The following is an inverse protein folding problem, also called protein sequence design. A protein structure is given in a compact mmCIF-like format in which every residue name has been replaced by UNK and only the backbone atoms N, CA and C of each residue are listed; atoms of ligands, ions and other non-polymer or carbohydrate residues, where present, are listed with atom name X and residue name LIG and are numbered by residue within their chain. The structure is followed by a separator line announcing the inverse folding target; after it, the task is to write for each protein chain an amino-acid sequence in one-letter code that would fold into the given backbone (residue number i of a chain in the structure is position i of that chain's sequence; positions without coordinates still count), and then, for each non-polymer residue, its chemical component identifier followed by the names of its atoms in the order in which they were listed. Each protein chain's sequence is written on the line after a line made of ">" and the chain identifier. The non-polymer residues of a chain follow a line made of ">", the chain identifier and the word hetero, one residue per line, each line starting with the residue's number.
data_IF_182567651977
#
_entry.id   IF_182567651977
#
_cell.length_a   1.000
_cell.length_b   1.000
_cell.length_c   1.000
_cell.angle_alpha   90.00
_cell.angle_beta   90.00
_cell.angle_gamma   90.00
#
_symmetry.space_group_name_H-M   'P 1'
#
loop_
_entity.id
_entity.type
_entity.pdbx_description
1 polymer ?
#
# COMPACT_ATOMS: atom_id res chain seq x y z
N UNK A 1 37.03 -2.08 -8.14
CA UNK A 1 35.54 -3.15 -7.36
C UNK A 1 34.69 -2.11 -6.82
N UNK A 2 33.00 -1.87 -7.35
CA UNK A 2 32.65 -0.95 -7.46
C UNK A 2 31.15 -0.93 -6.46
N UNK A 3 31.25 0.15 -5.24
CA UNK A 3 30.76 0.28 -4.19
C UNK A 3 29.42 0.79 -4.39
N UNK A 4 28.27 0.53 -5.40
CA UNK A 4 27.34 0.85 -5.57
C UNK A 4 26.03 -0.40 -5.41
N UNK A 5 26.31 -1.70 -4.67
CA UNK A 5 25.40 -2.85 -3.64
C UNK A 5 25.62 -2.12 -2.75
N UNK A 6 24.79 -1.18 -2.48
CA UNK A 6 24.20 -0.73 -1.13
C UNK A 6 22.94 -1.75 -1.55
N UNK A 7 22.27 -2.34 -0.62
CA UNK A 7 21.31 -3.59 -0.57
C UNK A 7 20.19 -2.61 -0.08
N UNK A 8 19.38 -1.83 -0.95
CA UNK A 8 18.47 -0.96 -0.24
C UNK A 8 17.27 -1.95 0.19
N UNK A 9 17.20 -1.99 1.19
CA UNK A 9 16.13 -2.53 2.06
C UNK A 9 14.58 -2.58 1.07
N UNK A 10 14.48 -3.49 -0.06
CA UNK A 10 13.44 -4.02 -0.75
C UNK A 10 12.05 -3.96 0.72
N UNK A 11 11.30 -2.84 0.97
CA UNK A 11 10.40 -2.87 1.52
C UNK A 11 8.85 -3.70 1.07
N UNK A 12 8.91 -5.14 1.32
CA UNK A 12 7.62 -5.81 1.04
C UNK A 12 6.44 -5.17 1.35
N UNK A 13 5.91 -4.54 0.62
CA UNK A 13 4.67 -4.10 0.66
C UNK A 13 3.48 -5.48 1.24
N UNK A 14 3.36 -4.98 2.21
CA UNK A 14 2.07 -6.31 2.58
C UNK A 14 1.34 -6.93 1.69
N UNK A 15 1.51 -8.52 1.74
CA UNK A 15 1.13 -9.12 0.55
C UNK A 15 -0.81 -9.32 0.05
N UNK A 16 -2.00 -8.26 0.88
CA UNK A 16 -2.71 -7.77 0.60
C UNK A 16 -3.04 -6.72 -0.25
N UNK A 17 -2.05 -6.05 -0.28
CA UNK A 17 -1.93 -4.47 -0.87
C UNK A 17 -2.47 -4.84 -2.49
N UNK A 18 -3.34 -3.94 -2.99
CA UNK A 18 -3.54 -4.18 -4.44
C UNK A 18 -3.78 -2.94 -4.62
N UNK A 19 -3.99 -1.75 -4.04
CA UNK A 19 -3.71 -0.43 -4.99
C UNK A 19 -2.65 -0.01 -5.31
N UNK A 20 -2.21 1.29 -6.24
CA UNK A 20 -1.00 1.60 -6.54
C UNK A 20 -0.10 0.46 -6.70
N UNK A 21 -0.58 -0.83 -7.02
CA UNK A 21 0.54 -1.93 -7.55
C UNK A 21 -0.02 -2.22 -8.86
N UNK A 22 1.26 -2.78 -10.04
CA UNK A 22 0.91 -3.45 -11.38
C UNK A 22 0.03 -4.36 -11.13
N UNK A 23 -0.91 -4.74 -11.66
CA UNK A 23 -1.74 -5.76 -11.22
C UNK A 23 -3.59 -5.47 -11.42
N UNK A 24 -4.22 -5.46 -11.47
CA UNK A 24 -5.43 -5.93 -11.76
C UNK A 24 -6.67 -5.54 -10.16
N UNK A 25 -5.43 -4.88 -9.26
CA UNK A 25 -5.77 -5.01 -7.90
C UNK A 25 -7.39 -4.67 -7.46
N UNK A 26 -8.29 -3.64 -7.82
CA UNK A 26 -9.28 -3.86 -7.65
C UNK A 26 -10.44 -5.09 -8.15
N UNK A 27 -10.05 -5.58 -9.22
CA UNK A 27 -10.58 -6.90 -9.74
C UNK A 27 -10.70 -8.00 -8.86
N UNK A 28 -9.58 -8.07 -9.05
CA UNK A 28 -8.81 -8.78 -7.69
C UNK A 28 -9.64 -8.91 -6.46
N UNK A 29 -9.72 -7.90 -5.82
CA UNK A 29 -10.22 -7.96 -4.60
C UNK A 29 -12.23 -7.97 -4.50
N UNK A 30 -12.35 -7.10 -5.50
CA UNK A 30 -13.85 -7.98 -5.79
C UNK A 30 -14.22 -9.18 -5.90
N UNK A 31 -13.46 -9.83 -6.85
CA UNK A 31 -13.56 -11.20 -7.06
C UNK A 31 -13.73 -12.26 -5.84
N UNK A 32 -12.56 -11.77 -4.71
CA UNK A 32 -11.87 -11.81 -3.61
C UNK A 32 -13.32 -11.96 -2.52
N UNK A 33 -13.63 -10.76 -2.37
CA UNK A 33 -15.25 -10.63 -1.56
C UNK A 33 -16.09 -10.94 -1.81
N UNK A 34 -16.37 -10.92 -3.37
CA UNK A 34 -17.49 -12.14 -3.85
C UNK A 34 -17.39 -13.75 -3.57
N UNK A 35 -16.34 -14.11 -3.79
CA UNK A 35 -16.08 -15.27 -3.57
C UNK A 35 -16.23 -16.21 -1.96
N UNK A 36 -15.56 -14.86 -0.79
CA UNK A 36 -16.52 -15.04 0.67
C UNK A 36 -17.83 -15.32 0.66
N UNK A 37 -18.52 -14.04 0.41
CA UNK A 37 -19.86 -13.75 0.06
C UNK A 37 -20.13 -15.99 -0.09
N UNK A 38 -19.71 -15.96 -1.62
CA UNK A 38 -20.61 -17.27 -2.25
C UNK A 38 -20.24 -18.41 -1.01
N UNK A 39 -18.75 -18.80 -0.58
CA UNK A 39 -18.60 -19.32 0.28
C UNK A 39 -19.77 -19.40 1.69
N UNK A 40 -19.72 -18.42 2.69
CA UNK A 40 -20.87 -17.95 3.30
C UNK A 40 -22.10 -18.65 3.30
N UNK A 41 -22.63 -18.19 2.10
CA UNK A 41 -23.81 -18.42 1.54
C UNK A 41 -24.17 -19.86 1.57
N UNK A 42 -23.19 -20.88 0.76
CA UNK A 42 -23.32 -22.15 0.71
C UNK A 42 -22.67 -22.81 1.82
N UNK A 43 -22.36 -22.21 2.81
CA UNK A 43 -21.78 -23.04 4.20
C UNK A 43 -22.49 -22.40 4.90
N UNK A 44 -23.93 -21.70 5.13
CA UNK A 44 -24.97 -21.22 5.46
C UNK A 44 -24.08 -20.66 7.26
N UNK A 45 -23.00 -20.01 6.77
CA UNK A 45 -22.28 -18.76 8.17
C UNK A 45 -23.03 -17.74 7.72
N UNK A 46 -22.82 -16.96 8.57
CA UNK A 46 -22.51 -15.44 8.63
C UNK A 46 -21.24 -14.73 8.13
N UNK A 47 -21.10 -13.82 7.92
CA UNK A 47 -19.96 -13.05 7.32
C UNK A 47 -20.18 -11.80 7.61
N UNK A 48 -19.14 -10.86 8.41
CA UNK A 48 -19.76 -9.19 8.23
C UNK A 48 -18.41 -8.59 7.81
N UNK A 49 -19.11 -7.28 6.93
CA UNK A 49 -18.04 -6.97 6.03
C UNK A 49 -18.03 -5.19 6.20
N UNK A 50 -16.70 -4.91 6.98
CA UNK A 50 -16.44 -3.64 6.87
C UNK A 50 -15.93 -3.30 6.10
N UNK A 51 -16.63 -2.03 5.29
CA UNK A 51 -15.89 -0.48 4.32
C UNK A 51 -15.33 0.25 5.42
N UNK A 52 -13.80 0.56 5.27
CA UNK A 52 -13.85 1.48 6.08
C UNK A 52 -12.76 2.42 4.75
N UNK A 53 -13.12 3.93 5.12
CA UNK A 53 -12.21 5.04 4.19
C UNK A 53 -11.62 6.11 5.25
N UNK A 54 -10.68 6.77 4.65
CA UNK A 54 -9.64 7.84 4.92
C UNK A 54 -10.42 8.75 4.96
N UNK A 55 -10.79 9.83 5.18
CA UNK A 55 -11.35 11.00 4.58
C UNK A 55 -10.36 11.73 4.08
N UNK A 56 -10.33 12.37 2.59
CA UNK A 56 -9.26 13.23 2.24
C UNK A 56 -8.10 12.56 2.96
N UNK A 57 -7.47 11.22 2.34
CA UNK A 57 -6.19 10.41 2.78
C UNK A 57 -5.34 11.14 1.85
N UNK A 58 -4.76 11.98 0.90
CA UNK A 58 -3.41 12.59 1.10
C UNK A 58 -3.77 14.12 1.15
N UNK A 59 -4.46 14.78 1.66
CA UNK A 59 -4.53 15.91 2.36
C UNK A 59 -4.09 16.27 3.96
N UNK A 60 -4.98 14.61 4.48
CA UNK A 60 -4.58 14.45 5.56
C UNK A 60 -3.18 14.04 6.25
N UNK A 61 -2.56 13.49 5.18
CA UNK A 61 -0.74 12.76 5.48
C UNK A 61 -0.35 13.50 6.24
N UNK A 62 0.72 13.28 7.78
CA UNK A 62 1.54 14.12 7.91
C UNK A 62 2.67 14.08 7.42
N UNK A 63 3.88 15.13 6.65
CA UNK A 63 4.78 15.42 6.29
C UNK A 63 6.03 14.65 6.72
N UNK A 64 5.68 14.37 8.38
CA UNK A 64 6.90 13.22 8.67
C UNK A 64 6.90 12.08 8.55
N UNK A 65 5.47 11.51 8.36
CA UNK A 65 4.85 10.35 8.35
C UNK A 65 5.68 9.80 7.01
N UNK A 66 5.78 10.96 5.27
CA UNK A 66 6.02 10.62 4.18
C UNK A 66 7.90 10.50 4.43
N UNK A 67 7.92 11.78 5.07
CA UNK A 67 9.89 11.78 5.50
C UNK A 67 10.07 10.18 6.35
N UNK A 68 9.58 9.82 7.36
CA UNK A 68 9.73 8.41 7.47
C UNK A 68 9.27 7.49 6.67
N UNK A 69 8.27 7.60 5.93
CA UNK A 69 8.69 6.87 4.57
C UNK A 69 9.86 6.58 3.59
N UNK A 70 10.00 7.96 3.06
CA UNK A 70 11.11 7.58 2.25
C UNK A 70 12.42 7.16 2.96
N UNK A 71 12.71 7.45 3.94
CA UNK A 71 14.00 7.19 4.87
C UNK A 71 13.85 5.61 4.75
N UNK A 72 12.27 5.01 5.12
CA UNK A 72 12.83 3.42 5.34
C UNK A 72 12.73 3.01 3.96
N UNK A 73 12.37 3.33 2.86
CA UNK A 73 12.45 3.46 1.61
C UNK A 73 13.98 3.35 0.93
N UNK A 74 15.00 4.34 1.51
CA UNK A 74 16.29 4.17 0.75
C UNK A 74 16.42 4.85 0.18
N UNK A 75 15.34 6.02 -0.21
CA UNK A 75 15.72 7.18 -0.87
C UNK A 75 17.06 8.12 -0.95
N UNK A 76 17.00 8.26 -2.24
CA UNK A 76 18.74 9.35 -2.11
C UNK A 76 17.80 10.94 -1.79
N UNK A 77 19.20 11.14 -1.28
CA UNK A 77 18.94 12.72 -0.83
C UNK A 77 18.19 13.55 -1.89
N UNK A 78 18.39 14.00 -3.00
CA UNK A 78 17.83 14.10 -3.81
C UNK A 78 16.59 13.98 -4.29
N UNK A 79 16.08 12.87 -3.77
CA UNK A 79 14.81 12.56 -3.96
C UNK A 79 14.10 12.78 -3.16
N UNK A 80 14.81 12.68 -1.82
CA UNK A 80 14.01 13.25 -0.65
C UNK A 80 13.89 14.93 -0.62
N UNK A 81 14.58 15.36 -1.25
CA UNK A 81 14.52 17.20 -1.04
C UNK A 81 13.37 17.41 -2.33
N UNK A 82 13.36 16.87 -3.65
CA UNK A 82 12.21 17.02 -4.71
C UNK A 82 10.88 16.63 -4.12
N UNK A 83 10.56 15.83 -2.73
CA UNK A 83 9.25 15.55 -2.46
C UNK A 83 8.67 16.30 -1.01
N UNK A 84 10.06 16.39 -0.57
CA UNK A 84 9.89 17.94 0.26
C UNK A 84 9.80 18.94 -0.21
N UNK A 85 10.04 19.18 -1.35
CA UNK A 85 9.77 21.08 -2.10
C UNK A 85 8.31 20.99 -2.16
N UNK A 86 8.21 19.76 -3.01
CA UNK A 86 6.42 19.54 -3.87
C UNK A 86 5.28 19.02 -3.14
N UNK A 87 5.64 19.07 -1.39
CA UNK A 87 4.03 19.15 -0.05
C UNK A 87 4.01 20.20 0.14
#
# INVERSE_FOLDING_TARGET
>A
MNAYELSTPQIELIAAQRGFVRRPGCFENVCKVRALIKVAREENRSIAVGAIDLAKAFDSVQQSSVQRALNHFGTSDHLFHIVEDHY
#
